data_IF_645547592340
#
_entry.id   IF_645547592340
#
_cell.length_a   1.000
_cell.length_b   1.000
_cell.length_c   1.000
_cell.angle_alpha   90.00
_cell.angle_beta   90.00
_cell.angle_gamma   90.00
#
_symmetry.space_group_name_H-M   'P 1'
#
loop_
_entity.id
_entity.type
_entity.pdbx_description
1 polymer ?
#
# COMPACT_ATOMS: atom_id res chain seq x y z
N UNK A 1 20.71 45.73 30.66
CA UNK A 1 20.42 44.81 31.59
C UNK A 1 20.59 43.76 30.55
N UNK A 2 21.42 43.24 31.44
CA UNK A 2 21.31 42.19 32.61
C UNK A 2 21.28 40.45 31.53
N UNK A 3 21.51 39.89 30.84
CA UNK A 3 22.59 37.89 32.10
C UNK A 3 21.70 37.18 31.54
N UNK A 4 21.41 36.13 30.79
CA UNK A 4 22.75 34.65 31.16
C UNK A 4 22.71 34.32 29.71
N UNK A 5 24.28 33.95 29.47
CA UNK A 5 25.23 32.92 28.81
C UNK A 5 25.36 31.86 29.79
N UNK A 6 25.37 30.39 29.14
CA UNK A 6 25.99 29.60 29.87
C UNK A 6 26.17 28.72 28.33
N UNK A 7 27.24 28.92 27.53
CA UNK A 7 28.26 28.07 28.12
C UNK A 7 28.24 26.68 28.01
N UNK A 8 28.82 25.94 27.22
CA UNK A 8 30.13 25.59 26.24
C UNK A 8 30.23 24.27 25.31
N UNK A 9 31.61 24.78 24.17
CA UNK A 9 31.75 23.56 23.14
C UNK A 9 32.38 22.91 23.80
N UNK A 10 32.22 20.91 23.45
CA UNK A 10 34.03 20.76 22.94
C UNK A 10 33.51 19.63 21.64
N UNK A 11 34.18 19.96 21.12
CA UNK A 11 34.40 19.22 19.75
C UNK A 11 35.52 18.33 20.27
N UNK A 12 35.72 16.59 19.74
CA UNK A 12 37.14 16.53 19.93
C UNK A 12 36.84 15.53 18.47
N UNK A 13 37.35 15.49 17.75
CA UNK A 13 37.91 14.16 16.29
C UNK A 13 38.54 13.28 16.59
N UNK A 14 38.43 12.07 16.78
CA UNK A 14 39.54 10.70 16.79
C UNK A 14 39.16 9.55 15.79
N UNK A 15 39.79 9.79 15.10
CA UNK A 15 39.36 8.27 14.03
C UNK A 15 40.28 7.03 14.76
N UNK A 16 39.59 5.87 14.71
CA UNK A 16 40.89 4.34 14.27
C UNK A 16 40.12 3.93 13.62
N UNK A 17 40.63 3.49 12.57
CA UNK A 17 40.62 1.74 11.53
C UNK A 17 41.19 0.86 12.55
N UNK A 18 40.52 -0.39 12.64
CA UNK A 18 41.25 -0.95 13.07
C UNK A 18 40.85 -2.67 12.84
N UNK A 19 41.85 -3.19 11.91
CA UNK A 19 41.95 -4.56 11.20
C UNK A 19 42.14 -5.17 12.14
N UNK A 20 41.70 -6.50 12.20
CA UNK A 20 41.72 -7.50 13.01
C UNK A 20 41.90 -8.39 12.26
N UNK A 21 42.13 -9.38 12.06
CA UNK A 21 42.25 -10.62 11.47
C UNK A 21 42.43 -11.67 12.71
N UNK A 22 41.21 -12.35 13.09
CA UNK A 22 41.02 -13.30 14.09
C UNK A 22 40.53 -14.45 13.19
N UNK A 23 41.51 -15.98 12.91
CA UNK A 23 40.66 -16.85 12.27
C UNK A 23 40.37 -17.58 13.45
N UNK A 24 39.44 -17.90 13.60
CA UNK A 24 38.96 -18.53 14.89
C UNK A 24 37.95 -19.75 14.36
N UNK A 25 38.44 -20.62 14.54
CA UNK A 25 37.79 -22.09 13.77
C UNK A 25 36.69 -22.47 14.86
N UNK A 26 35.60 -22.14 14.32
CA UNK A 26 34.14 -22.56 15.28
C UNK A 26 33.81 -24.06 14.31
N UNK A 27 34.79 -24.76 15.80
CA UNK A 27 33.88 -25.95 15.72
C UNK A 27 32.50 -26.54 15.70
N UNK A 28 31.91 -26.59 14.76
CA UNK A 28 30.21 -26.74 14.32
C UNK A 28 30.16 -27.70 14.73
N UNK A 29 29.36 -28.14 16.38
CA UNK A 29 28.60 -29.08 16.68
C UNK A 29 27.36 -29.51 16.11
N UNK A 30 26.90 -30.40 15.23
CA UNK A 30 25.93 -30.84 14.57
C UNK A 30 25.17 -30.18 15.60
N UNK A 31 23.83 -29.56 15.11
CA UNK A 31 22.39 -29.10 15.75
C UNK A 31 21.61 -30.43 15.18
N UNK A 32 20.65 -30.49 16.42
CA UNK A 32 19.32 -31.97 16.23
C UNK A 32 19.35 -31.27 14.61
N UNK A 33 18.82 -32.12 13.25
CA UNK A 33 18.40 -31.87 12.26
C UNK A 33 16.64 -32.08 12.69
N UNK A 34 16.01 -31.38 13.34
CA UNK A 34 14.79 -31.19 13.37
C UNK A 34 14.20 -31.64 11.80
N UNK A 35 14.04 -32.80 11.75
CA UNK A 35 13.14 -33.07 9.96
C UNK A 35 11.88 -32.30 10.29
N UNK A 36 11.96 -30.85 9.55
CA UNK A 36 10.91 -30.07 9.07
C UNK A 36 10.23 -31.35 8.21
N UNK A 37 9.08 -31.13 8.83
CA UNK A 37 8.01 -31.80 8.32
C UNK A 37 7.29 -30.59 7.32
N UNK A 38 7.55 -30.43 5.76
CA UNK A 38 7.15 -29.85 5.47
C UNK A 38 5.81 -29.20 4.97
N UNK A 39 5.19 -28.33 5.38
CA UNK A 39 3.83 -28.34 5.96
C UNK A 39 2.63 -28.08 4.49
N UNK A 40 2.07 -28.80 3.97
CA UNK A 40 1.11 -29.12 2.77
C UNK A 40 0.60 -27.72 1.89
N UNK A 41 1.30 -27.83 1.16
CA UNK A 41 1.34 -26.22 0.45
C UNK A 41 -0.36 -25.77 0.21
N UNK A 42 -0.13 -24.68 0.75
CA UNK A 42 -1.47 -23.87 0.44
C UNK A 42 -2.66 -23.75 -0.60
N UNK A 43 -3.52 -25.03 -0.50
CA UNK A 43 -4.50 -24.50 -1.10
C UNK A 43 -5.20 -23.56 -1.60
N UNK A 44 -4.68 -22.43 -2.90
CA UNK A 44 -4.77 -21.41 -3.29
C UNK A 44 -6.26 -21.81 -4.07
N UNK A 45 -7.40 -21.63 -3.17
CA UNK A 45 -8.85 -21.37 -3.94
C UNK A 45 -8.77 -20.77 -5.46
N UNK A 46 -9.60 -21.07 -6.04
CA UNK A 46 -9.94 -20.67 -7.33
C UNK A 46 -10.30 -19.28 -7.34
N UNK A 47 -9.64 -18.01 -7.65
CA UNK A 47 -10.12 -17.15 -7.85
C UNK A 47 -11.90 -16.83 -8.51
N UNK A 48 -12.49 -16.23 -7.76
CA UNK A 48 -13.17 -16.27 -8.52
C UNK A 48 -13.41 -15.38 -10.09
N UNK A 49 -14.04 -15.48 -10.47
CA UNK A 49 -14.41 -14.67 -12.02
C UNK A 49 -14.13 -13.46 -12.19
N UNK A 50 -14.99 -13.01 -11.04
CA UNK A 50 -14.90 -11.30 -10.82
C UNK A 50 -13.52 -10.57 -10.51
N UNK A 51 -12.85 -11.32 -9.82
CA UNK A 51 -11.35 -11.26 -9.43
C UNK A 51 -11.00 -9.74 -9.56
N UNK A 52 -10.11 -9.76 -11.49
CA UNK A 52 -9.51 -8.76 -11.84
C UNK A 52 -10.57 -7.59 -11.86
N UNK A 53 -12.02 -7.57 -12.24
CA UNK A 53 -12.51 -6.32 -12.07
C UNK A 53 -12.96 -5.59 -10.69
N UNK A 54 -12.90 -6.58 -9.66
CA UNK A 54 -12.14 -5.65 -8.47
C UNK A 54 -11.13 -5.31 -7.98
N UNK A 55 -10.14 -5.92 -8.70
CA UNK A 55 -8.92 -4.93 -8.58
C UNK A 55 -8.37 -3.93 -9.02
N UNK A 56 -9.34 -4.12 -10.40
CA UNK A 56 -9.58 -3.07 -11.46
C UNK A 56 -10.24 -1.79 -10.92
N UNK A 57 -11.41 -2.07 -10.16
CA UNK A 57 -12.41 -1.26 -9.46
C UNK A 57 -11.34 -0.49 -8.43
N UNK A 58 -10.52 -1.38 -7.16
CA UNK A 58 -9.97 -0.81 -6.90
C UNK A 58 -9.22 0.19 -6.81
N UNK A 59 -8.43 0.00 -8.26
CA UNK A 59 -7.46 1.07 -8.63
C UNK A 59 -8.01 2.30 -8.95
N UNK A 60 -9.08 2.51 -9.59
CA UNK A 60 -9.98 3.18 -10.02
C UNK A 60 -10.55 4.01 -8.85
N UNK A 61 -11.10 3.75 -7.42
CA UNK A 61 -11.49 4.30 -6.39
C UNK A 61 -9.84 4.91 -5.68
N UNK A 62 -9.07 4.24 -6.10
CA UNK A 62 -7.56 4.84 -5.24
C UNK A 62 -7.28 6.11 -6.21
N UNK A 63 -7.65 6.24 -7.29
CA UNK A 63 -6.94 7.07 -8.15
C UNK A 63 -8.40 8.31 -8.11
N UNK A 64 -9.66 8.13 -8.03
CA UNK A 64 -10.84 9.33 -7.55
C UNK A 64 -10.39 9.15 -6.21
N UNK A 65 -10.32 8.94 -5.48
CA UNK A 65 -9.98 9.37 -4.17
C UNK A 65 -8.54 10.49 -3.76
N UNK A 66 -7.60 10.23 -5.06
CA UNK A 66 -6.70 11.31 -5.36
C UNK A 66 -7.35 13.10 -5.65
N UNK A 67 -7.63 12.31 -7.10
CA UNK A 67 -8.05 13.35 -7.70
C UNK A 67 -8.90 14.70 -7.25
N UNK A 68 -10.38 13.58 -6.30
CA UNK A 68 -11.12 14.95 -5.87
C UNK A 68 -10.93 15.20 -4.56
N UNK A 69 -9.70 14.68 -3.50
CA UNK A 69 -9.06 15.59 -2.58
C UNK A 69 -8.01 16.32 -2.94
N UNK A 70 -7.41 16.32 -4.13
CA UNK A 70 -6.54 17.35 -4.95
C UNK A 70 -8.02 19.11 -5.39
N UNK A 71 -8.88 18.20 -6.23
CA UNK A 71 -9.52 19.56 -7.21
C UNK A 71 -11.07 20.11 -5.85
N UNK A 72 -11.34 19.20 -4.83
CA UNK A 72 -12.61 19.74 -3.83
C UNK A 72 -11.53 20.58 -3.33
N UNK A 73 -12.22 21.69 -2.37
CA UNK A 73 -11.77 22.35 -1.49
C UNK A 73 -12.03 21.91 -0.56
N UNK A 74 -12.56 20.68 0.35
CA UNK A 74 -13.18 20.30 1.31
C UNK A 74 -12.43 18.57 1.15
N UNK A 75 -11.84 18.15 1.92
CA UNK A 75 -11.33 16.88 2.55
C UNK A 75 -12.73 15.54 2.24
N UNK A 76 -12.48 14.90 1.35
CA UNK A 76 -13.44 13.60 1.35
C UNK A 76 -13.09 12.40 1.65
N UNK A 77 -13.10 11.74 2.90
CA UNK A 77 -12.74 10.35 2.89
C UNK A 77 -14.21 9.15 2.89
N UNK A 78 -14.74 9.23 2.15
CA UNK A 78 -15.94 8.69 1.52
C UNK A 78 -15.46 7.35 0.97
N UNK A 79 -14.77 7.76 -0.64
CA UNK A 79 -14.11 7.14 -1.14
C UNK A 79 -13.17 5.79 -0.48
N UNK A 80 -12.38 6.40 0.06
CA UNK A 80 -11.52 5.45 1.34
C UNK A 80 -12.43 4.86 2.01
N UNK A 81 -13.63 5.08 2.77
CA UNK A 81 -14.24 4.22 3.53
C UNK A 81 -14.96 2.90 2.78
N UNK A 82 -15.70 3.43 1.22
CA UNK A 82 -16.24 2.82 0.41
C UNK A 82 -14.74 1.84 0.24
N UNK A 83 -14.35 2.13 -0.41
CA UNK A 83 -13.35 1.05 -0.52
C UNK A 83 -12.71 -0.22 0.54
N UNK A 84 -12.37 0.59 1.38
CA UNK A 84 -12.44 -0.48 3.05
C UNK A 84 -13.40 -1.20 3.14
N UNK A 85 -14.51 -1.10 3.48
CA UNK A 85 -15.92 -1.68 3.37
C UNK A 85 -15.85 -2.68 2.06
N UNK A 86 -15.50 -2.69 0.75
CA UNK A 86 -15.54 -3.74 -0.16
C UNK A 86 -14.28 -4.52 0.09
N UNK A 87 -13.30 -4.11 0.97
CA UNK A 87 -12.08 -5.02 0.43
C UNK A 87 -12.82 -6.05 2.36
N UNK A 88 -13.41 -5.50 3.14
CA UNK A 88 -13.79 -6.49 4.11
C UNK A 88 -14.90 -7.44 3.80
N UNK A 89 -15.54 -6.81 2.77
CA UNK A 89 -16.83 -7.87 2.62
C UNK A 89 -15.92 -8.68 1.45
N UNK A 90 -15.11 -8.38 0.14
CA UNK A 90 -14.96 -9.75 -0.16
C UNK A 90 -13.40 -10.48 0.34
N UNK A 91 -13.00 -10.17 1.22
CA UNK A 91 -12.08 -10.63 1.82
C UNK A 91 -11.44 -11.10 2.92
N UNK A 92 -12.76 -11.75 3.93
CA UNK A 92 -13.04 -11.83 5.21
C UNK A 92 -11.61 -13.03 5.41
N UNK A 93 -11.84 -14.22 4.44
CA UNK A 93 -11.06 -15.09 4.69
C UNK A 93 -9.65 -15.39 4.05
N UNK A 94 -9.62 -14.25 3.19
CA UNK A 94 -8.75 -13.95 1.62
C UNK A 94 -7.79 -13.26 1.33
N UNK A 95 -6.62 -13.06 2.93
CA UNK A 95 -5.56 -12.11 2.64
C UNK A 95 -4.74 -12.06 1.48
N UNK A 96 -4.59 -13.03 0.63
CA UNK A 96 -4.05 -12.41 -0.43
C UNK A 96 -4.49 -11.71 -1.35
N UNK A 97 -5.96 -11.79 -1.55
CA UNK A 97 -6.98 -10.82 -2.11
C UNK A 97 -7.38 -9.40 -1.65
N UNK A 98 -7.07 -9.44 -0.25
CA UNK A 98 -6.79 -8.22 0.66
C UNK A 98 -5.50 -7.42 0.11
N UNK A 99 -4.43 -8.37 -0.03
CA UNK A 99 -3.26 -7.17 -0.21
C UNK A 99 -3.51 -6.75 -1.66
N UNK A 100 -4.07 -7.95 -2.89
CA UNK A 100 -4.16 -7.52 -4.01
C UNK A 100 -4.78 -5.91 -4.57
N UNK A 101 -5.99 -6.25 -3.44
CA UNK A 101 -7.13 -5.05 -4.06
C UNK A 101 -6.21 -3.84 -2.99
N UNK A 102 -5.77 -3.87 -1.99
CA UNK A 102 -5.05 -2.88 -1.11
C UNK A 102 -4.00 -1.97 -1.93
N UNK A 103 -3.10 -3.15 -2.68
CA UNK A 103 -1.87 -2.27 -3.43
C UNK A 103 -2.89 -2.05 -4.87
N UNK A 104 -3.76 -2.35 -5.40
CA UNK A 104 -4.16 -1.67 -6.42
C UNK A 104 -4.74 -0.18 -6.24
N UNK A 105 -5.48 0.05 -4.72
CA UNK A 105 -6.10 1.27 -4.48
C UNK A 105 -4.73 2.04 -4.46
N UNK A 106 -3.84 1.51 -4.07
CA UNK A 106 -2.69 2.27 -3.42
C UNK A 106 -1.91 2.93 -4.82
N UNK A 107 -2.33 2.02 -6.04
CA UNK A 107 -1.46 2.12 -7.32
C UNK A 107 -1.83 3.44 -7.58
N UNK A 108 -3.41 3.55 -8.14
CA UNK A 108 -4.04 4.03 -8.56
C UNK A 108 -4.09 5.49 -7.76
N UNK A 109 -4.23 5.64 -6.31
CA UNK A 109 -3.48 7.38 -5.45
C UNK A 109 -2.26 7.76 -6.06
N UNK A 110 -1.37 6.62 -6.47
CA UNK A 110 0.54 7.39 -6.52
C UNK A 110 0.57 7.39 -8.26
N UNK A 111 -0.64 6.64 -9.09
CA UNK A 111 -0.38 6.98 -10.45
C UNK A 111 -0.61 8.72 -10.18
N UNK A 112 -2.00 9.07 -9.88
CA UNK A 112 -2.37 10.49 -10.06
C UNK A 112 -1.14 11.58 -9.20
N UNK A 113 -1.02 10.87 -8.28
CA UNK A 113 -0.06 11.94 -6.90
C UNK A 113 1.24 12.08 -8.03
N UNK A 114 1.91 11.58 -8.16
CA UNK A 114 2.89 11.38 -9.23
C UNK A 114 2.70 12.80 -10.20
N UNK A 115 2.32 12.91 -10.70
CA UNK A 115 2.26 13.47 -11.53
C UNK A 115 1.14 15.21 -11.64
N UNK A 116 0.21 15.19 -10.31
CA UNK A 116 -0.40 16.59 -9.70
C UNK A 116 -0.47 16.99 -8.97
N UNK A 117 0.08 17.62 -8.16
CA UNK A 117 -0.10 18.74 -6.82
C UNK A 117 -1.12 19.75 -6.39
N UNK A 118 -1.43 20.11 -7.59
CA UNK A 118 -2.55 20.90 -7.89
C UNK A 118 -3.91 20.56 -8.66
N UNK A 119 -4.86 21.31 -8.05
CA UNK A 119 -6.10 20.78 -9.38
C UNK A 119 -5.64 21.92 -10.61
N UNK A 120 -5.87 21.16 -11.51
CA UNK A 120 -5.42 21.81 -13.36
C UNK A 120 -7.04 20.55 -14.15
N UNK A 121 -7.17 21.50 -15.24
CA UNK A 121 -8.45 21.03 -15.70
C UNK A 121 -8.54 19.76 -16.34
N UNK A 122 -6.86 19.02 -16.54
CA UNK A 122 -7.25 17.95 -16.92
C UNK A 122 -7.05 16.82 -15.59
N UNK A 123 -6.84 17.57 -14.56
CA UNK A 123 -7.17 16.51 -13.40
C UNK A 123 -8.54 16.58 -13.30
N UNK A 124 -8.92 17.34 -13.19
CA UNK A 124 -10.85 17.42 -13.43
C UNK A 124 -11.86 16.31 -14.14
N UNK A 125 -10.86 16.35 -15.06
CA UNK A 125 -11.46 15.75 -16.46
C UNK A 125 -11.02 14.18 -16.11
N UNK A 126 -10.01 13.74 -15.53
CA UNK A 126 -9.70 12.63 -15.26
C UNK A 126 -10.42 12.02 -13.74
N UNK A 127 -11.07 12.85 -13.05
CA UNK A 127 -11.42 12.75 -11.89
C UNK A 127 -13.07 12.14 -12.57
N UNK A 128 -13.89 13.01 -13.53
CA UNK A 128 -14.72 12.70 -13.89
C UNK A 128 -14.61 11.26 -14.80
N UNK A 129 -13.68 10.85 -15.65
CA UNK A 129 -13.87 9.76 -16.15
C UNK A 129 -13.48 8.27 -15.40
N UNK A 130 -12.67 8.61 -14.35
CA UNK A 130 -12.41 7.53 -13.29
C UNK A 130 -13.60 6.95 -12.77
N UNK A 131 -14.62 8.30 -12.00
CA UNK A 131 -16.13 7.88 -11.75
C UNK A 131 -16.71 7.22 -12.05
N UNK A 132 -16.74 7.73 -13.73
CA UNK A 132 -17.77 6.99 -14.72
C UNK A 132 -17.32 5.73 -14.80
N UNK A 133 -16.33 5.17 -15.26
CA UNK A 133 -15.64 4.35 -15.10
C UNK A 133 -15.47 3.45 -14.58
N UNK A 134 -15.49 3.89 -13.14
CA UNK A 134 -15.99 3.16 -11.57
C UNK A 134 -17.05 2.70 -11.51
N UNK A 135 -18.46 3.37 -11.76
CA UNK A 135 -19.72 3.54 -11.86
C UNK A 135 -19.77 2.41 -12.91
N UNK A 136 -19.30 2.33 -14.02
CA UNK A 136 -19.91 1.46 -14.98
C UNK A 136 -19.39 -0.11 -14.49
N UNK A 137 -18.11 -0.25 -14.30
CA UNK A 137 -17.74 -1.85 -13.84
C UNK A 137 -18.42 -1.85 -12.93
N UNK A 138 -18.55 -1.30 -11.62
CA UNK A 138 -19.03 -1.60 -10.33
C UNK A 138 -20.85 -1.55 -10.53
N UNK A 139 -21.44 -1.62 -11.49
CA UNK A 139 -22.25 -1.84 -12.40
C UNK A 139 -22.62 -3.58 -13.01
N UNK A 140 -21.35 -3.83 -13.59
CA UNK A 140 -21.14 -4.57 -13.99
C UNK A 140 -21.24 -6.22 -13.35
N UNK A 141 -19.88 -5.46 -12.50
CA UNK A 141 -20.08 -6.24 -11.55
C UNK A 141 -21.36 -7.36 -10.78
N UNK A 142 -22.19 -6.05 -10.55
CA UNK A 142 -23.16 -6.60 -9.60
C UNK A 142 -24.81 -7.49 -10.93
N UNK A 143 -24.42 -6.50 -12.00
CA UNK A 143 -25.38 -7.32 -12.90
C UNK A 143 -25.06 -8.53 -13.25
N UNK A 144 -23.82 -8.91 -13.21
CA UNK A 144 -23.38 -10.63 -13.57
C UNK A 144 -23.11 -11.16 -12.26
N UNK A 145 -22.41 -11.00 -11.18
CA UNK A 145 -22.28 -11.98 -10.04
C UNK A 145 -22.98 -11.48 -8.64
N UNK A 146 -23.82 -9.89 -8.90
CA UNK A 146 -24.60 -9.64 -7.69
C UNK A 146 -26.01 -11.17 -7.43
N UNK A 147 -25.96 -11.71 -5.85
CA UNK A 147 -27.06 -12.36 -5.91
C UNK A 147 -27.72 -11.65 -5.39
#
# INVERSE_FOLDING_TARGET
MIIASFIFRLVLAGTALAIAAGAAAQEAAPAPQDAQTAAPPPVEDKPPPYEQRLVRLAEILGSVHYLRNLCLNQPEDSWRRSMQELIDKETADEPKRRERMTAAFNRGYRTFASVYTACTEPATLAEERYRAEGATLASEIVARFGN
#
